data_IF_280849070888
#
_entry.id   IF_280849070888
#
_cell.length_a   1.000
_cell.length_b   1.000
_cell.length_c   1.000
_cell.angle_alpha   90.00
_cell.angle_beta   90.00
_cell.angle_gamma   90.00
#
_symmetry.space_group_name_H-M   'P 1'
#
loop_
_entity.id
_entity.type
_entity.pdbx_description
1 polymer ?
#
# COMPACT_ATOMS: atom_id res chain seq x y z
N UNK A 1 30.67 1.47 16.17
CA UNK A 1 28.86 0.99 16.29
C UNK A 1 28.23 2.19 16.92
N UNK A 2 27.90 3.15 16.41
CA UNK A 2 27.00 4.43 16.11
C UNK A 2 25.94 4.11 16.95
N UNK A 3 25.32 4.49 17.77
CA UNK A 3 24.10 3.81 19.00
C UNK A 3 23.22 4.34 18.06
N UNK A 4 22.41 3.11 17.93
CA UNK A 4 20.75 2.93 16.84
C UNK A 4 20.41 3.96 17.83
N UNK A 5 19.34 5.23 17.27
CA UNK A 5 18.55 6.32 17.94
C UNK A 5 16.88 5.34 18.61
N UNK A 6 17.18 5.42 20.01
CA UNK A 6 15.87 5.21 20.31
C UNK A 6 14.32 5.23 19.14
N UNK A 7 13.86 4.32 19.02
CA UNK A 7 12.54 4.20 18.68
C UNK A 7 11.39 5.06 19.21
N UNK A 8 11.08 6.03 18.66
CA UNK A 8 9.77 7.13 18.87
C UNK A 8 8.81 7.05 18.22
N UNK A 9 7.41 6.89 18.58
CA UNK A 9 6.34 7.09 18.61
C UNK A 9 5.89 8.30 18.10
N UNK A 10 5.81 8.66 16.71
CA UNK A 10 4.39 9.63 16.42
C UNK A 10 3.07 9.59 16.42
N UNK A 11 2.45 10.96 16.18
CA UNK A 11 0.88 11.16 16.57
C UNK A 11 0.64 11.95 14.95
N UNK A 12 -0.02 11.33 13.89
CA UNK A 12 -0.41 12.11 12.81
C UNK A 12 -2.09 11.76 12.47
N UNK A 13 -2.05 12.96 12.31
CA UNK A 13 -3.78 13.84 11.87
C UNK A 13 -4.09 13.69 10.27
N UNK A 14 -5.35 12.68 9.99
CA UNK A 14 -5.97 12.33 9.03
C UNK A 14 -7.80 13.87 8.86
N UNK A 15 -7.29 14.16 8.12
CA UNK A 15 -8.58 15.00 8.07
C UNK A 15 -9.91 14.07 7.23
N UNK A 16 -10.96 14.23 7.81
CA UNK A 16 -12.55 13.53 7.13
C UNK A 16 -13.09 14.37 6.34
N UNK A 17 -12.02 14.50 5.05
CA UNK A 17 -12.96 14.64 3.77
C UNK A 17 -12.91 14.04 2.34
N UNK A 18 -13.23 12.68 3.07
CA UNK A 18 -13.27 11.74 2.13
C UNK A 18 -12.01 11.98 0.74
N UNK A 19 -10.84 12.63 0.88
CA UNK A 19 -9.52 12.34 0.26
C UNK A 19 -8.47 11.85 0.98
N UNK A 20 -7.69 11.29 -0.19
CA UNK A 20 -6.44 10.36 0.28
C UNK A 20 -5.26 11.69 0.45
N UNK A 21 -5.09 11.07 1.97
CA UNK A 21 -3.90 11.92 2.36
C UNK A 21 -2.52 10.83 2.80
N UNK A 22 -1.40 11.45 2.44
CA UNK A 22 -0.33 10.63 2.10
C UNK A 22 1.19 10.85 3.41
N UNK A 23 1.43 9.95 4.31
CA UNK A 23 2.36 9.77 5.16
C UNK A 23 3.52 9.20 5.48
N UNK A 24 4.72 9.53 5.59
CA UNK A 24 6.04 8.64 5.23
C UNK A 24 6.10 8.28 6.65
N UNK A 25 5.93 7.35 7.31
CA UNK A 25 6.10 6.26 8.87
C UNK A 25 7.26 5.31 8.40
N UNK A 26 7.47 4.98 9.95
CA UNK A 26 8.61 3.58 9.96
C UNK A 26 8.11 2.64 9.55
N UNK A 27 6.79 2.42 10.65
CA UNK A 27 6.26 0.43 10.28
C UNK A 27 4.44 1.30 10.05
N UNK A 28 4.01 -0.08 10.16
CA UNK A 28 2.88 0.58 9.75
C UNK A 28 2.00 0.82 11.01
N UNK A 29 0.81 1.68 11.03
CA UNK A 29 -0.20 2.16 12.48
C UNK A 29 -0.36 1.24 13.43
N UNK A 30 -0.10 1.74 14.69
CA UNK A 30 -0.16 1.30 15.76
C UNK A 30 -1.65 1.24 16.32
N UNK A 31 -2.45 2.42 16.25
CA UNK A 31 -3.30 3.15 16.53
C UNK A 31 -4.18 3.66 15.76
N UNK A 32 -5.57 4.03 15.99
CA UNK A 32 -6.52 4.89 15.34
C UNK A 32 -7.80 5.29 16.52
N UNK A 33 -7.22 6.82 16.77
CA UNK A 33 -8.46 7.25 16.97
C UNK A 33 -9.02 8.25 16.70
N UNK A 34 -10.19 8.83 17.19
CA UNK A 34 -10.86 10.23 16.90
C UNK A 34 -10.93 11.08 18.01
N UNK A 35 -10.53 12.08 18.39
CA UNK A 35 -10.17 12.96 19.43
C UNK A 35 -11.10 13.93 19.71
N UNK A 36 -10.91 14.68 18.42
CA UNK A 36 -11.40 16.11 17.77
C UNK A 36 -12.31 15.86 16.41
N UNK A 37 -13.83 16.01 16.45
CA UNK A 37 -14.74 16.20 15.23
C UNK A 37 -13.44 16.58 14.19
N UNK A 38 -13.89 15.97 13.39
CA UNK A 38 -13.56 15.84 11.60
C UNK A 38 -11.89 15.75 11.72
N UNK A 39 -11.65 14.88 12.72
CA UNK A 39 -9.55 14.55 12.66
C UNK A 39 -9.68 13.22 13.42
N UNK A 40 -9.10 12.14 12.04
CA UNK A 40 -8.58 10.67 12.92
C UNK A 40 -7.40 11.05 12.94
N UNK A 41 -6.66 10.58 14.30
CA UNK A 41 -5.40 10.44 14.33
C UNK A 41 -4.87 9.40 14.08
N UNK A 42 -3.76 9.19 13.90
CA UNK A 42 -3.31 7.65 14.08
C UNK A 42 -1.57 8.07 14.81
N UNK A 43 -0.93 7.00 15.08
CA UNK A 43 0.37 6.51 16.15
C UNK A 43 0.98 5.64 15.13
N UNK A 44 2.00 5.79 15.10
CA UNK A 44 3.27 4.66 13.97
C UNK A 44 4.74 5.45 14.58
N UNK A 45 5.39 4.25 14.43
CA UNK A 45 6.84 4.90 14.62
C UNK A 45 7.50 5.71 13.28
N UNK A 46 8.28 6.70 13.85
CA UNK A 46 8.58 7.99 13.09
C UNK A 46 9.43 6.98 12.46
N UNK A 47 9.75 7.47 11.07
CA UNK A 47 10.86 7.30 10.04
C UNK A 47 12.04 7.06 10.37
N UNK A 48 12.80 6.22 9.98
CA UNK A 48 14.78 5.95 10.01
C UNK A 48 15.16 5.80 8.70
N UNK A 49 16.23 6.18 8.39
CA UNK A 49 17.12 5.70 7.49
C UNK A 49 16.69 4.54 7.29
N UNK A 50 16.77 2.94 8.04
CA UNK A 50 16.69 1.59 7.94
C UNK A 50 14.85 1.32 7.54
N UNK A 51 14.29 2.25 8.03
CA UNK A 51 12.69 1.73 7.91
C UNK A 51 11.79 3.28 7.52
N UNK A 52 11.59 3.10 6.35
CA UNK A 52 10.66 3.95 5.55
C UNK A 52 9.56 3.83 4.88
N UNK A 53 8.31 4.18 5.15
CA UNK A 53 6.89 3.32 4.13
C UNK A 53 5.93 4.82 4.01
N UNK A 54 5.82 4.68 2.63
CA UNK A 54 4.95 6.25 2.09
C UNK A 54 3.78 4.83 2.59
N UNK A 55 2.62 5.62 3.11
CA UNK A 55 0.76 5.18 3.23
C UNK A 55 0.17 6.18 2.44
N UNK A 56 -0.73 5.62 2.13
CA UNK A 56 -1.96 7.08 2.04
C UNK A 56 -3.22 6.25 2.64
N UNK A 57 -3.99 7.14 3.38
CA UNK A 57 -5.15 6.95 4.14
C UNK A 57 -6.41 7.77 3.79
N UNK A 58 -7.25 7.16 3.57
CA UNK A 58 -8.72 8.28 3.04
C UNK A 58 -9.21 7.49 4.75
N UNK A 59 -10.15 8.72 5.27
CA UNK A 59 -11.25 8.44 5.97
C UNK A 59 -12.71 8.63 5.35
N UNK A 60 -13.64 7.48 5.83
CA UNK A 60 -14.99 7.88 4.91
C UNK A 60 -16.34 7.54 6.22
N UNK A 61 -17.12 8.29 6.28
CA UNK A 61 -18.19 7.65 7.09
C UNK A 61 -19.04 6.46 6.71
N UNK A 62 -19.77 6.19 7.63
CA UNK A 62 -20.71 4.99 7.49
C UNK A 62 -21.72 5.15 6.21
N UNK A 63 -22.11 4.58 5.49
CA UNK A 63 -22.84 5.15 4.23
C UNK A 63 -22.69 5.37 3.22
N UNK A 64 -20.99 6.21 3.03
CA UNK A 64 -20.02 6.98 2.22
C UNK A 64 -19.38 5.56 1.31
N UNK A 65 -19.09 6.18 0.30
CA UNK A 65 -18.90 4.93 -0.81
C UNK A 65 -17.68 4.73 -0.39
N UNK A 66 -16.90 3.45 -1.10
CA UNK A 66 -15.76 3.35 -0.78
C UNK A 66 -14.35 3.84 -2.16
N UNK A 67 -13.76 3.73 -2.08
CA UNK A 67 -12.66 4.50 -3.21
C UNK A 67 -11.79 3.32 -3.75
N UNK A 68 -12.53 3.37 -5.06
CA UNK A 68 -11.22 2.16 -5.57
C UNK A 68 -9.61 1.58 -5.21
N UNK A 69 -9.44 0.41 -4.97
CA UNK A 69 -7.96 -0.03 -4.93
C UNK A 69 -7.72 0.57 -3.04
N UNK A 70 -8.59 0.40 -2.30
CA UNK A 70 -8.34 0.92 -1.13
C UNK A 70 -8.91 -0.72 -0.36
N UNK A 71 -8.16 -0.82 0.78
CA UNK A 71 -8.65 -1.93 1.69
C UNK A 71 -8.76 -0.92 3.26
N UNK A 72 -10.16 -1.43 4.08
CA UNK A 72 -9.97 -1.45 5.10
C UNK A 72 -8.98 -1.22 6.38
N UNK A 73 -8.61 -0.68 7.61
CA UNK A 73 -7.53 -0.78 8.25
C UNK A 73 -7.95 -0.10 9.72
N UNK A 74 -8.92 0.52 9.67
CA UNK A 74 -9.21 0.71 11.00
C UNK A 74 -10.52 1.42 10.94
N UNK A 75 -11.11 1.69 12.27
CA UNK A 75 -12.60 2.10 12.34
C UNK A 75 -12.13 2.90 13.59
N UNK A 76 -13.04 4.28 13.83
CA UNK A 76 -12.58 5.04 14.91
C UNK A 76 -14.03 5.71 15.12
N UNK A 77 -14.75 5.54 16.19
CA UNK A 77 -16.02 6.58 16.83
C UNK A 77 -15.87 8.21 17.05
N UNK A 78 -16.48 8.82 16.77
CA UNK A 78 -16.33 10.11 16.85
C UNK A 78 -16.59 10.44 18.36
N UNK A 79 -15.86 11.69 18.81
CA UNK A 79 -16.53 11.95 20.41
C UNK A 79 -17.64 12.64 20.15
N UNK A 80 -18.84 12.30 21.16
CA UNK A 80 -20.01 11.76 21.48
C UNK A 80 -20.46 10.48 21.01
N UNK A 81 -19.85 9.65 19.96
CA UNK A 81 -20.81 8.55 19.61
C UNK A 81 -21.26 8.68 18.28
N UNK A 82 -21.33 9.15 18.17
CA UNK A 82 -22.56 9.41 17.09
C UNK A 82 -22.05 9.08 16.13
N UNK A 83 -20.79 9.40 15.49
CA UNK A 83 -20.39 8.90 14.20
C UNK A 83 -19.47 8.35 14.41
N UNK A 84 -19.21 7.35 12.87
CA UNK A 84 -18.34 5.90 12.84
C UNK A 84 -17.48 6.63 11.59
N UNK A 85 -15.95 6.71 12.15
CA UNK A 85 -15.42 6.86 10.62
C UNK A 85 -14.58 5.24 10.21
N UNK A 86 -14.46 5.12 9.01
CA UNK A 86 -13.51 3.82 8.32
C UNK A 86 -12.43 4.23 7.64
N UNK A 87 -11.48 4.16 8.20
CA UNK A 87 -9.92 4.30 7.88
C UNK A 87 -9.50 3.16 7.13
N UNK A 88 -9.44 3.49 5.88
CA UNK A 88 -8.96 3.17 4.14
C UNK A 88 -7.73 2.95 4.08
N UNK A 89 -6.80 2.42 3.48
CA UNK A 89 -5.59 2.48 3.35
C UNK A 89 -5.33 1.99 1.59
N UNK A 90 -5.11 2.51 0.53
CA UNK A 90 -4.33 2.85 -0.51
C UNK A 90 -3.38 1.85 -0.80
N UNK A 91 -3.93 0.34 -1.77
CA UNK A 91 -2.85 -0.40 -2.38
C UNK A 91 -2.32 0.59 -2.96
N UNK A 92 -0.72 0.71 -2.75
CA UNK A 92 0.11 1.59 -3.10
C UNK A 92 0.62 0.38 -4.18
N UNK A 93 0.87 0.18 -5.37
CA UNK A 93 0.99 -0.63 -6.40
C UNK A 93 2.81 -1.10 -5.41
N UNK A 94 3.29 -2.40 -5.16
CA UNK A 94 4.34 -2.42 -5.04
C UNK A 94 5.45 -1.79 -6.55
N UNK A 95 5.86 -1.41 -6.07
CA UNK A 95 6.90 0.17 -6.99
C UNK A 95 8.00 -0.72 -6.96
N UNK A 96 8.13 -1.60 -8.47
CA UNK A 96 9.43 -2.33 -8.54
C UNK A 96 10.18 -1.42 -8.06
N UNK A 97 11.21 -1.66 -6.70
CA UNK A 97 12.37 -1.62 -6.59
C UNK A 97 13.61 -1.80 -7.62
N UNK A 98 13.43 -0.60 -9.15
CA UNK A 98 14.68 -0.85 -9.64
C UNK A 98 15.53 0.23 -9.08
N UNK A 99 16.59 0.16 -8.87
CA UNK A 99 17.28 -1.03 -9.31
C UNK A 99 17.14 -0.86 -10.99
N UNK A 100 17.67 -0.60 -11.63
CA UNK A 100 18.02 -0.41 -12.92
C UNK A 100 18.76 -2.19 -13.54
N UNK A 101 17.68 -2.49 -13.50
CA UNK A 101 18.16 -4.19 -14.53
C UNK A 101 17.55 -3.78 -15.73
N UNK A 102 17.91 -3.32 -17.15
CA UNK A 102 17.59 -2.75 -18.33
C UNK A 102 17.84 -4.47 -18.74
N UNK A 103 16.66 -5.16 -18.92
CA UNK A 103 16.43 -6.46 -19.69
C UNK A 103 16.05 -5.53 -21.09
N UNK A 104 17.28 -6.32 -21.65
CA UNK A 104 16.65 -5.93 -23.26
C UNK A 104 16.72 -7.28 -23.33
N UNK A 105 15.39 -7.44 -24.35
CA UNK A 105 14.65 -8.44 -24.90
C UNK A 105 14.68 -8.62 -25.94
N UNK A 106 15.96 -9.24 -26.56
CA UNK A 106 16.09 -9.75 -28.07
C UNK A 106 14.81 -10.45 -28.94
N UNK A 107 14.26 -9.63 -29.26
CA UNK A 107 13.16 -9.79 -30.22
C UNK A 107 13.64 -11.19 -31.36
N UNK A 108 13.83 -12.43 -31.44
CA UNK A 108 14.04 -12.88 -32.67
C UNK A 108 13.37 -13.10 -33.53
N UNK A 109 12.81 -12.19 -34.33
CA UNK A 109 11.73 -12.36 -35.72
C UNK A 109 12.53 -13.44 -36.37
N UNK A 110 11.74 -14.81 -36.37
CA UNK A 110 12.16 -15.72 -37.17
C UNK A 110 10.30 -15.55 -38.19
N UNK A 111 10.51 -14.47 -39.57
CA UNK A 111 9.04 -14.14 -39.51
C UNK A 111 8.97 -15.68 -40.40
N UNK A 112 7.45 -15.38 -40.46
CA UNK A 112 6.93 -15.52 -41.50
C UNK A 112 5.20 -15.13 -41.83
N UNK A 113 5.25 -14.42 -42.99
CA UNK A 113 3.88 -13.42 -43.03
C UNK A 113 2.97 -13.76 -43.16
N UNK A 114 1.65 -14.18 -42.58
CA UNK A 114 0.48 -14.21 -43.03
C UNK A 114 0.27 -14.76 -42.17
N UNK A 115 -1.21 -14.15 -41.51
CA UNK A 115 -2.15 -13.94 -40.53
C UNK A 115 -2.90 -12.87 -40.10
N UNK A 116 -3.73 -12.38 -40.41
CA UNK A 116 -4.20 -11.42 -39.54
C UNK A 116 -5.73 -12.09 -38.69
N UNK A 117 -5.54 -11.94 -37.60
CA UNK A 117 -6.75 -12.55 -36.45
C UNK A 117 -6.84 -11.89 -35.23
N UNK A 118 -7.30 -11.25 -35.11
CA UNK A 118 -7.97 -10.38 -33.81
C UNK A 118 -7.76 -11.69 -32.38
N UNK A 119 -7.17 -11.62 -31.25
CA UNK A 119 -6.57 -12.47 -30.38
C UNK A 119 -6.79 -11.90 -29.14
N UNK A 120 -7.16 -11.26 -27.78
CA UNK A 120 -7.00 -10.89 -26.84
C UNK A 120 -6.43 -11.94 -26.09
N UNK A 121 -4.83 -12.03 -25.68
CA UNK A 121 -4.21 -12.72 -25.50
C UNK A 121 -4.49 -12.68 -23.63
N UNK A 122 -5.29 -14.18 -23.82
CA UNK A 122 -5.40 -14.81 -21.66
C UNK A 122 -3.97 -14.46 -21.11
N UNK A 123 -3.46 -14.18 -20.39
CA UNK A 123 -1.85 -14.59 -19.88
C UNK A 123 -2.62 -14.91 -18.96
N UNK A 124 -2.09 -16.94 -19.35
CA UNK A 124 -2.43 -17.75 -18.01
C UNK A 124 -0.76 -17.65 -17.49
N UNK A 125 -0.50 -17.42 -16.24
CA UNK A 125 0.67 -17.28 -15.50
C UNK A 125 1.01 -18.90 -14.75
N UNK A 126 1.59 -19.81 -16.00
CA UNK A 126 1.40 -20.81 -15.18
C UNK A 126 2.80 -20.74 -14.29
N UNK A 127 2.77 -20.30 -12.91
CA UNK A 127 4.01 -20.62 -12.28
C UNK A 127 4.51 -21.98 -12.42
N UNK A 128 5.43 -22.38 -12.84
CA UNK A 128 6.21 -23.36 -12.33
C UNK A 128 7.32 -23.33 -11.27
N UNK A 129 6.63 -24.21 -10.23
CA UNK A 129 7.14 -24.52 -9.06
C UNK A 129 8.57 -25.30 -8.84
N UNK A 130 9.64 -25.12 -9.48
CA UNK A 130 10.32 -26.03 -9.20
C UNK A 130 11.14 -26.36 -7.58
N UNK A 131 10.49 -27.50 -7.40
CA UNK A 131 10.99 -28.34 -6.15
C UNK A 131 12.28 -28.10 -5.31
N UNK A 132 13.15 -28.01 -4.51
CA UNK A 132 14.43 -27.93 -4.81
C UNK A 132 14.15 -29.46 -3.97
N UNK A 133 14.70 -30.85 -4.49
CA UNK A 133 15.11 -31.90 -4.56
C UNK A 133 16.07 -32.14 -3.63
N UNK A 134 15.95 -32.22 -1.94
CA UNK A 134 16.55 -33.55 -1.57
C UNK A 134 18.19 -33.61 -2.18
N UNK A 135 19.18 -33.50 -0.59
CA UNK A 135 20.23 -34.25 -1.08
C UNK A 135 21.02 -34.75 -2.01
N UNK A 136 22.14 -34.13 -1.47
CA UNK A 136 23.76 -35.63 -1.33
C UNK A 136 24.54 -34.40 -0.88
#
# INVERSE_FOLDING_TARGET
>A
MSPSQPEVIHRYEIPVDDQNHRFTIGQGPLHFACRQEGVVEFWAYAPTSASVLVREFTVVGTGHPLPVGTWHVGTVIAPGGALVWHVLEQALPLQEAQGETRVEVRVEASGDSAQLGREVGRIVCKARLRRPEEEA
#
